data_IF_003528514180
#
_entry.id   IF_003528514180
#
_cell.length_a   1.000
_cell.length_b   1.000
_cell.length_c   1.000
_cell.angle_alpha   90.00
_cell.angle_beta   90.00
_cell.angle_gamma   90.00
#
_symmetry.space_group_name_H-M   'P 1'
#
loop_
_entity.id
_entity.type
_entity.pdbx_description
1 polymer ?
#
# COMPACT_ATOMS: atom_id res chain seq x y z
N UNK A 1 -5.28 15.29 38.63
CA UNK A 1 -5.00 15.33 37.26
C UNK A 1 -4.41 14.04 36.76
N UNK A 2 -4.48 13.10 36.11
CA UNK A 2 -3.90 12.00 34.98
C UNK A 2 -4.68 11.23 34.94
N UNK A 3 -5.14 11.55 33.75
CA UNK A 3 -5.90 10.13 33.01
C UNK A 3 -4.87 9.04 32.49
N UNK A 4 -4.57 8.39 33.19
CA UNK A 4 -3.66 7.38 32.75
C UNK A 4 -4.53 6.31 32.75
N UNK A 5 -5.74 6.27 31.43
CA UNK A 5 -5.75 5.06 31.01
C UNK A 5 -4.73 3.94 30.43
N UNK A 6 -3.57 3.24 30.90
CA UNK A 6 -2.55 2.56 30.43
C UNK A 6 -2.35 1.43 31.36
N UNK A 7 -3.78 0.74 31.40
CA UNK A 7 -4.19 -0.64 32.06
C UNK A 7 -4.44 -1.34 30.25
N UNK A 8 -3.80 -0.80 28.92
CA UNK A 8 -4.14 -1.48 28.21
C UNK A 8 -3.91 -2.92 28.15
N UNK A 9 -5.11 -4.01 27.56
CA UNK A 9 -4.36 -5.36 28.17
C UNK A 9 -3.15 -5.02 27.25
N UNK A 10 -2.08 -6.20 27.45
CA UNK A 10 -0.89 -6.01 26.83
C UNK A 10 -1.16 -6.79 25.52
N UNK A 11 -2.34 -8.09 25.36
CA UNK A 11 -2.70 -8.94 24.50
C UNK A 11 -3.35 -8.24 23.53
N UNK A 12 -4.17 -7.20 23.41
CA UNK A 12 -4.87 -6.38 22.49
C UNK A 12 -4.30 -5.61 21.50
N UNK A 13 -2.71 -5.14 22.22
CA UNK A 13 -2.12 -4.43 21.67
C UNK A 13 -1.26 -5.14 20.39
N UNK A 14 -0.53 -5.88 21.41
CA UNK A 14 -0.17 -7.45 20.40
C UNK A 14 -0.91 -7.97 18.98
N UNK A 15 -1.99 -8.40 19.33
CA UNK A 15 -3.36 -8.37 17.92
C UNK A 15 -3.51 -7.31 17.46
N UNK A 16 -3.50 -5.91 17.88
CA UNK A 16 -3.67 -4.96 16.91
C UNK A 16 -2.50 -4.84 15.99
N UNK A 17 -1.28 -4.83 16.69
CA UNK A 17 0.49 -4.92 16.00
C UNK A 17 0.41 -6.31 14.43
N UNK A 18 -0.04 -7.49 14.84
CA UNK A 18 -0.11 -8.45 13.57
C UNK A 18 -0.87 -8.09 13.14
N UNK A 19 -2.46 -7.54 13.16
CA UNK A 19 -3.18 -7.11 12.32
C UNK A 19 -2.53 -5.97 11.25
N UNK A 20 -2.11 -4.79 12.06
CA UNK A 20 -1.35 -3.97 11.27
C UNK A 20 -0.14 -4.68 9.93
N UNK A 21 0.54 -5.60 10.61
CA UNK A 21 1.26 -6.31 9.87
C UNK A 21 0.72 -6.81 8.56
N UNK A 22 0.13 -7.84 8.80
CA UNK A 22 -0.71 -7.90 7.63
C UNK A 22 -1.33 -7.63 6.85
N UNK A 23 -1.72 -6.49 7.32
CA UNK A 23 -2.29 -5.53 6.39
C UNK A 23 -1.18 -4.43 5.77
N UNK A 24 -0.66 -4.37 6.42
CA UNK A 24 0.81 -3.20 6.04
C UNK A 24 1.02 -4.94 4.42
N UNK A 25 1.32 -5.50 4.89
CA UNK A 25 2.21 -6.57 4.10
C UNK A 25 1.10 -7.23 2.81
N UNK A 26 -0.39 -6.85 2.82
CA UNK A 26 -1.12 -6.77 2.05
C UNK A 26 -1.29 -6.03 0.84
N UNK A 27 -1.13 -4.66 1.39
CA UNK A 27 -1.35 -3.78 0.91
C UNK A 27 0.14 -3.67 0.03
N UNK A 28 1.25 -3.77 1.00
CA UNK A 28 2.42 -4.03 0.13
C UNK A 28 2.82 -4.89 -1.35
N UNK A 29 1.82 -6.04 -1.01
CA UNK A 29 1.95 -7.17 -2.25
C UNK A 29 1.02 -6.57 -3.21
N UNK A 30 -0.21 -5.80 -2.59
CA UNK A 30 -0.71 -5.71 -4.02
C UNK A 30 -0.76 -3.89 -4.65
N UNK A 31 0.51 -3.11 -3.70
CA UNK A 31 0.51 -2.03 -4.37
C UNK A 31 2.21 -2.85 -5.13
N UNK A 32 3.06 -3.44 -5.02
CA UNK A 32 3.82 -4.11 -5.80
C UNK A 32 3.46 -4.94 -7.06
N UNK A 33 2.12 -5.17 -6.92
CA UNK A 33 1.31 -5.52 -8.25
C UNK A 33 0.79 -4.17 -8.74
N UNK A 34 0.03 -3.47 -8.33
CA UNK A 34 -0.26 -1.92 -8.68
C UNK A 34 0.47 -1.50 -9.24
N UNK A 35 1.66 -0.53 -8.93
CA UNK A 35 2.32 -0.36 -9.52
C UNK A 35 3.53 -0.65 -11.10
N UNK A 36 3.75 -2.14 -10.85
CA UNK A 36 4.09 -2.71 -12.01
C UNK A 36 2.83 -2.56 -13.21
N UNK A 37 1.95 -2.92 -13.14
CA UNK A 37 0.97 -2.14 -13.89
C UNK A 37 0.56 -1.00 -14.05
N UNK A 38 0.33 -0.49 -13.44
CA UNK A 38 0.02 1.16 -13.33
C UNK A 38 1.48 1.55 -14.24
N UNK A 39 2.77 1.32 -13.78
CA UNK A 39 4.17 1.61 -14.20
C UNK A 39 4.03 1.24 -15.63
N UNK A 40 3.70 -0.22 -16.00
CA UNK A 40 3.53 -0.26 -17.34
C UNK A 40 2.77 0.33 -18.15
N UNK A 41 1.19 0.57 -17.54
CA UNK A 41 0.38 1.37 -18.26
C UNK A 41 0.76 2.69 -18.85
N UNK A 42 1.86 3.30 -17.67
CA UNK A 42 2.14 4.63 -18.13
C UNK A 42 2.95 4.74 -19.00
N UNK A 43 4.25 3.50 -18.79
CA UNK A 43 5.13 3.65 -20.16
C UNK A 43 4.83 3.08 -21.17
N UNK A 44 3.97 2.33 -21.31
CA UNK A 44 3.05 1.91 -22.77
C UNK A 44 2.37 2.94 -23.37
N UNK A 45 1.83 3.76 -22.10
CA UNK A 45 1.48 5.53 -22.52
C UNK A 45 2.42 6.45 -23.35
N UNK A 46 3.77 6.13 -22.53
CA UNK A 46 5.00 7.21 -22.63
C UNK A 46 6.07 6.70 -23.60
N UNK A 47 6.11 5.45 -24.08
CA UNK A 47 6.61 5.16 -25.23
C UNK A 47 6.04 4.35 -26.35
N UNK A 48 4.53 4.19 -26.42
CA UNK A 48 3.57 4.58 -27.41
C UNK A 48 3.11 5.85 -27.79
N UNK A 49 2.99 7.13 -27.44
CA UNK A 49 2.43 8.33 -27.61
C UNK A 49 3.06 8.38 -29.08
N UNK A 50 3.93 7.94 -29.86
CA UNK A 50 4.78 8.86 -30.59
C UNK A 50 5.07 8.00 -31.87
N UNK A 51 3.81 6.70 -32.02
CA UNK A 51 3.89 6.24 -33.46
C UNK A 51 2.26 6.04 -33.49
N UNK A 52 1.44 6.77 -33.11
CA UNK A 52 0.09 6.71 -33.87
C UNK A 52 -0.86 7.88 -33.59
N UNK A 53 0.13 8.95 -34.17
CA UNK A 53 -0.83 10.14 -34.74
C UNK A 53 0.23 11.47 -34.25
N UNK A 54 0.79 12.08 -35.75
CA UNK A 54 0.73 12.69 -36.51
C UNK A 54 1.89 12.62 -37.51
N UNK A 55 0.83 11.84 -38.70
CA UNK A 55 1.39 12.03 -40.10
C UNK A 55 -0.03 12.51 -41.03
#
# INVERSE_FOLDING_TARGET
>A
MIHRSTDLPKHILDIWVIVLIILATILIMTALVLCPATAVIIYRIRTHPTCNGIV
#
